data_IF_676420125308
#
_entry.id   IF_676420125308
#
_cell.length_a   1.000
_cell.length_b   1.000
_cell.length_c   1.000
_cell.angle_alpha   90.00
_cell.angle_beta   90.00
_cell.angle_gamma   90.00
#
_symmetry.space_group_name_H-M   'P 1'
#
loop_
_entity.id
_entity.type
_entity.pdbx_description
1 polymer ?
#
# COMPACT_ATOMS: atom_id res chain seq x y z
N UNK A 1 47.87 -0.16 -35.41
CA UNK A 1 47.44 1.01 -34.26
C UNK A 1 46.02 1.11 -34.37
N UNK A 2 45.79 1.29 -32.85
CA UNK A 2 44.86 1.26 -31.85
C UNK A 2 43.57 0.29 -32.05
N UNK A 3 43.15 -0.41 -30.59
CA UNK A 3 42.09 -1.18 -30.88
C UNK A 3 40.98 -0.80 -30.42
N UNK A 4 39.97 -1.38 -30.49
CA UNK A 4 38.44 -0.67 -29.54
C UNK A 4 37.46 -2.32 -29.41
N UNK A 5 38.10 -2.62 -28.12
CA UNK A 5 37.21 -3.19 -27.49
C UNK A 5 35.97 -2.83 -26.67
N UNK A 6 34.98 -2.96 -26.94
CA UNK A 6 33.51 -2.81 -26.98
C UNK A 6 33.36 -3.44 -25.48
N UNK A 7 33.63 -2.81 -24.17
CA UNK A 7 33.14 -3.74 -22.91
C UNK A 7 31.68 -3.02 -22.75
N UNK A 8 31.08 -3.73 -22.76
CA UNK A 8 29.88 -3.18 -22.61
C UNK A 8 29.40 -3.63 -20.92
N UNK A 9 29.61 -2.82 -19.91
CA UNK A 9 29.51 -2.60 -18.51
C UNK A 9 27.82 -2.89 -18.48
N UNK A 10 27.15 -4.15 -18.37
CA UNK A 10 26.26 -3.95 -17.35
C UNK A 10 25.85 -3.96 -16.40
N UNK A 11 25.99 -2.66 -15.72
CA UNK A 11 25.97 -2.28 -14.31
C UNK A 11 24.48 -2.80 -13.68
N UNK A 12 24.42 -3.83 -12.76
CA UNK A 12 23.75 -4.20 -11.90
C UNK A 12 23.70 -2.75 -10.93
N UNK A 13 22.51 -2.08 -11.37
CA UNK A 13 22.07 -0.40 -10.39
C UNK A 13 20.74 -0.63 -10.41
N UNK A 14 19.86 -1.42 -9.54
CA UNK A 14 18.40 -0.90 -9.31
C UNK A 14 18.81 -0.13 -7.95
N UNK A 15 18.71 1.94 -8.72
CA UNK A 15 18.53 2.73 -8.03
C UNK A 15 17.61 2.40 -7.13
N UNK A 16 17.70 2.66 -5.82
CA UNK A 16 17.07 2.58 -4.73
C UNK A 16 16.39 4.33 -4.76
N UNK A 17 15.45 4.29 -5.12
CA UNK A 17 14.71 5.63 -5.19
C UNK A 17 14.19 5.77 -4.03
N UNK A 18 14.76 6.82 -3.31
CA UNK A 18 14.28 6.93 -1.75
C UNK A 18 12.67 7.16 -1.83
N UNK A 19 12.28 6.07 -0.71
CA UNK A 19 10.61 6.32 -0.96
C UNK A 19 9.98 7.99 -0.13
N UNK A 20 9.23 7.96 -0.50
CA UNK A 20 8.68 9.17 -0.79
C UNK A 20 8.70 9.79 0.63
N UNK A 21 8.67 11.12 1.19
CA UNK A 21 8.51 11.56 2.51
C UNK A 21 7.30 10.87 3.23
N UNK A 22 5.96 10.60 2.57
CA UNK A 22 4.86 10.67 3.13
C UNK A 22 4.97 9.25 3.49
N UNK A 23 5.40 8.51 3.04
CA UNK A 23 5.93 6.94 3.27
C UNK A 23 6.66 6.81 5.09
N UNK A 24 7.67 7.65 5.36
CA UNK A 24 8.05 7.89 6.54
C UNK A 24 7.66 8.59 7.43
N UNK A 25 6.81 9.53 7.21
CA UNK A 25 5.72 10.05 8.31
C UNK A 25 4.71 9.21 8.37
N UNK A 26 4.22 8.10 7.57
CA UNK A 26 3.51 7.31 7.65
C UNK A 26 3.86 6.12 8.58
N UNK A 27 4.71 5.87 8.51
CA UNK A 27 5.69 4.53 9.22
C UNK A 27 5.99 5.23 10.82
N UNK A 28 6.33 6.79 10.27
CA UNK A 28 6.59 7.12 12.20
C UNK A 28 5.36 7.63 13.00
N UNK A 29 4.16 7.80 12.40
CA UNK A 29 2.71 8.68 13.34
C UNK A 29 2.27 7.20 13.63
N UNK A 30 2.86 5.18 12.64
CA UNK A 30 2.08 4.31 12.90
C UNK A 30 3.10 3.76 14.49
N UNK A 31 4.07 4.21 14.11
CA UNK A 31 5.17 3.15 15.45
C UNK A 31 5.16 4.04 16.41
N UNK A 32 4.72 5.45 16.45
CA UNK A 32 4.98 6.13 17.62
C UNK A 32 3.80 6.28 18.40
N UNK A 33 2.53 5.77 17.65
CA UNK A 33 0.89 5.87 18.03
C UNK A 33 0.41 7.12 18.09
N UNK A 34 1.19 7.71 16.91
CA UNK A 34 0.93 9.17 16.94
C UNK A 34 -0.14 9.69 15.64
N UNK A 35 -0.94 9.67 16.35
CA UNK A 35 -2.48 10.09 16.07
C UNK A 35 -2.56 11.35 14.98
N UNK A 36 -2.19 12.92 15.90
CA UNK A 36 -1.88 13.56 15.33
C UNK A 36 -1.19 13.94 14.37
N UNK A 37 -0.42 13.32 13.79
CA UNK A 37 0.73 12.66 12.99
C UNK A 37 0.11 12.25 11.86
N UNK A 38 -0.56 11.33 12.25
CA UNK A 38 -1.55 10.15 11.40
C UNK A 38 -2.56 10.71 10.77
N UNK A 39 -3.72 12.00 11.39
CA UNK A 39 -4.69 12.57 11.16
C UNK A 39 -3.87 13.31 9.90
N UNK A 40 -2.92 14.26 9.89
CA UNK A 40 -2.55 14.81 9.11
C UNK A 40 -2.32 14.31 7.96
N UNK A 41 -1.63 13.14 7.91
CA UNK A 41 -1.83 12.72 6.63
C UNK A 41 -2.70 12.29 5.44
N UNK A 42 -4.18 11.95 6.24
CA UNK A 42 -5.36 11.97 5.32
C UNK A 42 -5.62 12.85 4.74
N UNK A 43 -6.20 12.38 3.55
CA UNK A 43 -6.65 13.45 3.02
C UNK A 43 -7.96 14.05 3.45
N UNK A 44 -8.30 15.75 2.78
CA UNK A 44 -8.97 16.33 3.05
C UNK A 44 -10.33 16.06 2.91
N UNK A 45 -11.03 15.23 1.96
CA UNK A 45 -11.72 14.35 1.33
C UNK A 45 -12.08 12.87 2.81
N UNK A 46 -11.14 12.99 3.66
CA UNK A 46 -10.99 11.26 4.33
C UNK A 46 -10.78 10.12 3.63
N UNK A 47 -10.56 9.30 5.05
CA UNK A 47 -9.73 8.23 4.39
C UNK A 47 -10.96 6.85 4.06
N UNK A 48 -10.58 6.11 2.85
CA UNK A 48 -11.19 5.60 2.19
C UNK A 48 -10.85 3.60 2.85
N UNK A 49 -11.56 3.04 3.17
CA UNK A 49 -11.14 2.09 3.69
C UNK A 49 -11.66 0.72 3.42
N UNK A 50 -11.02 -0.30 2.85
CA UNK A 50 -11.56 -1.56 1.86
C UNK A 50 -11.00 -2.36 3.15
N UNK A 51 -11.87 -3.63 3.56
CA UNK A 51 -11.91 -4.98 3.93
C UNK A 51 -12.21 -5.86 2.17
N UNK A 52 -11.15 -6.77 1.78
CA UNK A 52 -11.53 -7.85 1.02
C UNK A 52 -11.51 -9.19 1.45
N UNK A 53 -12.28 -10.35 1.45
CA UNK A 53 -12.78 -11.47 1.67
C UNK A 53 -12.26 -12.31 0.54
N UNK A 54 -10.72 -13.17 0.62
CA UNK A 54 -11.05 -14.27 -0.16
C UNK A 54 -11.61 -15.06 -0.63
N UNK A 55 -13.02 -15.34 -0.04
CA UNK A 55 -14.32 -15.93 -0.55
C UNK A 55 -15.35 -15.53 0.07
N UNK A 56 -16.77 -15.53 -0.57
CA UNK A 56 -17.77 -14.90 -0.16
C UNK A 56 -18.58 -15.83 0.72
N UNK A 57 -18.09 -17.14 0.47
CA UNK A 57 -18.86 -18.53 0.82
C UNK A 57 -19.28 -18.98 2.40
N UNK A 58 -18.68 -18.98 2.62
CA UNK A 58 -18.02 -19.28 4.27
C UNK A 58 -18.70 -18.75 5.97
N UNK A 59 -19.19 -17.86 5.70
CA UNK A 59 -19.82 -16.75 6.87
C UNK A 59 -19.32 -15.89 7.78
N UNK A 60 -18.14 -16.05 6.78
CA UNK A 60 -17.04 -14.96 7.82
C UNK A 60 -17.12 -13.48 6.44
N UNK A 61 -17.49 -12.60 7.06
CA UNK A 61 -17.22 -11.23 6.52
C UNK A 61 -17.88 -10.85 4.51
N UNK A 62 -18.91 -10.35 4.52
CA UNK A 62 -18.82 -9.45 3.40
C UNK A 62 -17.96 -8.56 3.11
N UNK A 63 -17.08 -8.19 1.92
CA UNK A 63 -16.16 -7.33 1.18
C UNK A 63 -17.11 -5.85 1.90
N UNK A 64 -16.03 -4.75 2.67
CA UNK A 64 -16.73 -3.74 3.45
C UNK A 64 -16.01 -2.62 2.37
N UNK A 65 -16.76 -1.86 1.93
CA UNK A 65 -16.38 -0.18 1.87
C UNK A 65 -16.87 0.95 2.75
N UNK A 66 -15.66 1.77 3.50
CA UNK A 66 -16.43 2.53 4.60
C UNK A 66 -15.22 4.01 4.21
N UNK A 67 -15.73 5.28 4.75
CA UNK A 67 -15.49 6.26 4.40
C UNK A 67 -15.70 6.87 5.97
N UNK A 68 -14.35 7.36 6.41
CA UNK A 68 -13.96 8.41 7.37
C UNK A 68 -13.33 9.91 7.03
N UNK A 69 -13.88 10.56 8.07
CA UNK A 69 -13.49 11.88 8.09
C UNK A 69 -12.22 11.69 9.20
N UNK A 70 -12.53 11.02 10.13
CA UNK A 70 -11.53 11.41 11.09
C UNK A 70 -11.15 9.92 11.38
N UNK A 71 -9.96 9.44 12.09
CA UNK A 71 -9.29 8.71 12.68
C UNK A 71 -9.84 8.35 13.61
N UNK A 72 -10.41 7.37 14.80
CA UNK A 72 -10.49 7.10 16.34
C UNK A 72 -9.00 7.31 16.81
N UNK A 73 -8.65 7.48 18.24
CA UNK A 73 -8.21 7.78 18.89
C UNK A 73 -7.19 6.66 19.12
N UNK A 74 -7.17 5.44 18.43
CA UNK A 74 -6.39 3.71 19.32
C UNK A 74 -5.86 3.05 17.54
N UNK A 75 -5.81 4.48 16.51
CA UNK A 75 -5.63 3.55 15.43
C UNK A 75 -6.54 2.78 14.73
N UNK A 76 -7.65 1.90 15.78
CA UNK A 76 -8.74 1.03 15.17
C UNK A 76 -9.76 1.52 14.95
N UNK A 77 -10.34 0.95 13.85
CA UNK A 77 -11.54 1.39 13.32
C UNK A 77 -12.79 0.26 13.19
N UNK A 78 -13.38 0.60 13.64
CA UNK A 78 -14.89 -0.67 14.24
C UNK A 78 -15.78 -1.14 12.88
N UNK A 79 -16.01 -2.40 12.66
CA UNK A 79 -16.48 -2.85 11.44
C UNK A 79 -17.66 -3.80 11.88
N UNK A 80 -18.87 -3.39 11.86
CA UNK A 80 -20.34 -4.41 12.67
C UNK A 80 -19.77 -5.59 11.98
N UNK A 81 -19.83 -6.73 13.29
CA UNK A 81 -19.87 -8.67 13.05
C UNK A 81 -18.73 -8.61 12.76
N UNK A 82 -17.54 -7.70 12.84
CA UNK A 82 -16.15 -8.16 12.13
C UNK A 82 -14.80 -7.57 13.46
N UNK A 83 -13.83 -7.75 12.75
CA UNK A 83 -12.41 -7.49 13.82
C UNK A 83 -12.10 -5.85 12.97
N UNK A 84 -11.78 -5.00 14.08
CA UNK A 84 -11.80 -3.58 12.94
C UNK A 84 -10.73 -3.63 12.68
N UNK A 85 -10.25 -2.39 11.55
CA UNK A 85 -9.55 -2.00 11.04
C UNK A 85 -8.18 -1.60 12.26
N UNK A 86 -6.79 -2.33 12.63
CA UNK A 86 -6.14 -2.37 13.17
C UNK A 86 -5.07 -1.80 12.33
N UNK A 87 -4.46 -0.62 12.15
CA UNK A 87 -3.54 -0.41 11.13
C UNK A 87 -2.28 -0.40 11.71
N UNK A 88 -1.80 -0.79 13.17
CA UNK A 88 -0.84 -0.95 13.16
C UNK A 88 -0.45 -2.57 13.15
N UNK A 89 -1.22 -3.50 13.08
CA UNK A 89 -1.24 -4.75 13.11
C UNK A 89 -1.40 -4.94 11.24
N UNK A 90 -2.41 -4.54 10.47
CA UNK A 90 -1.92 -4.13 9.20
C UNK A 90 -0.60 -3.95 8.28
N UNK A 91 0.32 -3.05 9.30
CA UNK A 91 1.67 -2.50 8.69
C UNK A 91 2.68 -2.62 9.81
N UNK A 92 2.68 -4.18 10.54
CA UNK A 92 3.28 -4.49 11.41
C UNK A 92 5.01 -4.45 10.88
N UNK A 93 4.91 -4.60 9.37
CA UNK A 93 6.47 -4.93 9.08
C UNK A 93 7.11 -3.74 8.76
N UNK A 94 6.35 -2.89 8.28
CA UNK A 94 6.59 -1.36 7.71
C UNK A 94 7.31 -0.64 9.67
N UNK A 95 6.39 -1.21 9.98
CA UNK A 95 6.70 -0.62 11.57
C UNK A 95 7.97 -0.95 11.97
N UNK A 96 8.27 -1.89 11.82
CA UNK A 96 9.66 -2.75 12.48
C UNK A 96 10.90 -2.75 11.56
N UNK A 97 10.62 -3.14 10.64
CA UNK A 97 11.55 -2.77 9.41
C UNK A 97 12.12 -1.48 9.38
N UNK A 98 13.57 -1.86 8.93
CA UNK A 98 14.62 -0.41 8.60
C UNK A 98 14.31 -0.11 7.32
N UNK A 99 14.05 -1.40 6.62
CA UNK A 99 14.17 -1.52 4.60
C UNK A 99 12.96 -1.65 4.33
N UNK A 100 13.12 -0.45 3.43
CA UNK A 100 11.96 -0.25 1.91
C UNK A 100 12.40 -0.59 0.78
N UNK A 101 11.77 -1.50 -0.01
CA UNK A 101 11.86 -1.86 -1.21
C UNK A 101 10.84 -0.83 -2.28
N UNK A 102 12.02 -0.27 -2.78
CA UNK A 102 10.94 0.33 -4.12
C UNK A 102 10.91 -0.77 -5.15
N UNK A 103 9.91 -0.70 -5.37
CA UNK A 103 9.60 -1.22 -7.23
C UNK A 103 8.93 -0.50 -8.25
N UNK A 104 9.56 -0.30 -9.14
CA UNK A 104 8.79 0.89 -10.55
C UNK A 104 7.86 -0.10 -10.92
N UNK A 105 6.47 0.16 -11.05
CA UNK A 105 5.70 -0.92 -12.31
C UNK A 105 4.89 0.34 -12.95
N UNK A 106 4.36 0.43 -14.13
CA UNK A 106 3.32 1.08 -14.62
C UNK A 106 2.41 0.65 -14.30
N UNK A 107 1.31 0.50 -13.55
CA UNK A 107 -0.04 0.38 -13.38
C UNK A 107 -1.40 1.52 -13.73
N UNK A 108 -2.32 1.37 -14.22
CA UNK A 108 -3.23 2.41 -14.30
C UNK A 108 -3.80 2.47 -12.98
N UNK A 109 -3.70 3.77 -12.64
CA UNK A 109 -4.77 4.04 -11.52
C UNK A 109 -6.20 4.36 -11.43
N UNK A 110 -6.57 4.39 -12.44
CA UNK A 110 -8.17 4.30 -13.04
C UNK A 110 -9.16 3.70 -11.79
N UNK A 111 -8.91 2.01 -11.57
CA UNK A 111 -9.48 1.31 -10.47
C UNK A 111 -9.16 1.89 -9.28
N UNK A 112 -8.29 2.81 -8.90
CA UNK A 112 -8.84 3.59 -7.75
C UNK A 112 -9.66 4.63 -7.51
N UNK A 113 -9.80 5.39 -8.89
CA UNK A 113 -10.73 6.11 -9.06
C UNK A 113 -12.02 5.85 -8.58
N UNK A 114 -13.00 4.71 -9.42
CA UNK A 114 -13.84 4.25 -9.42
C UNK A 114 -14.27 3.99 -7.89
N UNK A 115 -13.16 4.01 -6.62
CA UNK A 115 -13.75 3.52 -5.64
C UNK A 115 -14.27 2.31 -4.92
N UNK A 116 -14.50 1.30 -6.32
CA UNK A 116 -15.72 0.10 -5.79
C UNK A 116 -14.33 -0.83 -5.50
N UNK A 117 -15.22 -1.89 -4.29
CA UNK A 117 -14.63 -3.16 -3.82
C UNK A 117 -14.11 -3.85 -5.19
N UNK A 118 -14.62 -4.52 -6.44
CA UNK A 118 -13.86 -5.11 -7.23
C UNK A 118 -13.15 -4.36 -7.89
N UNK A 119 -12.83 -3.03 -8.35
CA UNK A 119 -12.07 -2.72 -8.44
C UNK A 119 -10.55 -2.10 -8.01
N UNK A 120 -10.67 -2.04 -6.61
CA UNK A 120 -9.57 -2.19 -5.96
C UNK A 120 -9.30 -3.51 -5.31
N UNK A 121 -10.01 -4.62 -5.54
CA UNK A 121 -9.07 -5.64 -5.43
C UNK A 121 -8.31 -6.42 -6.52
N UNK A 122 -9.14 -6.36 -8.12
CA UNK A 122 -8.28 -6.52 -8.68
C UNK A 122 -6.90 -5.49 -8.98
N UNK A 123 -6.96 -4.24 -8.75
CA UNK A 123 -5.73 -3.78 -8.68
C UNK A 123 -4.59 -3.91 -7.76
N UNK A 124 -5.11 -3.77 -6.48
CA UNK A 124 -4.46 -4.61 -5.49
C UNK A 124 -3.50 -6.15 -5.91
N UNK A 125 -5.05 -7.19 -6.25
CA UNK A 125 -3.55 -8.49 -7.55
C UNK A 125 -2.43 -8.12 -8.02
N UNK A 126 -2.65 -7.08 -9.00
CA UNK A 126 -2.02 -6.75 -10.00
C UNK A 126 -0.38 -6.24 -9.46
N UNK A 127 -0.96 -4.95 -8.22
CA UNK A 127 0.67 -4.65 -7.37
C UNK A 127 1.09 -6.30 -6.26
N UNK A 128 0.28 -7.10 -5.89
CA UNK A 128 1.01 -8.18 -5.14
C UNK A 128 1.52 -9.09 -6.05
N UNK A 129 1.02 -9.76 -7.21
CA UNK A 129 1.55 -10.45 -8.23
C UNK A 129 3.10 -9.77 -9.00
N UNK A 130 2.99 -8.66 -8.90
CA UNK A 130 3.97 -8.06 -9.47
C UNK A 130 5.26 -7.94 -8.15
N UNK A 131 5.08 -7.68 -7.25
CA UNK A 131 5.54 -7.61 -5.94
C UNK A 131 6.32 -9.31 -5.21
N UNK A 132 5.30 -10.44 -6.02
CA UNK A 132 5.29 -11.77 -5.58
C UNK A 132 6.81 -12.33 -6.45
N UNK A 133 6.43 -12.05 -8.06
CA UNK A 133 7.55 -12.05 -9.15
C UNK A 133 8.80 -11.70 -9.34
N UNK A 134 8.79 -10.10 -7.93
CA UNK A 134 10.03 -9.88 -7.61
C UNK A 134 10.91 -10.39 -6.10
N UNK A 135 10.06 -11.58 -5.70
CA UNK A 135 10.33 -12.56 -4.04
C UNK A 135 9.77 -11.12 -3.28
N UNK A 136 9.21 -10.56 -3.58
CA UNK A 136 9.01 -9.54 -2.72
C UNK A 136 7.55 -9.94 -1.29
N UNK A 137 7.05 -10.93 -1.35
CA UNK A 137 6.14 -11.15 -0.82
C UNK A 137 6.22 -10.99 0.89
N UNK A 138 4.86 -9.76 1.50
CA UNK A 138 5.20 -9.65 2.36
C UNK A 138 6.34 -8.78 3.13
N UNK A 139 7.32 -8.36 2.04
CA UNK A 139 8.24 -7.38 2.36
C UNK A 139 7.77 -5.78 2.10
N UNK A 140 7.88 -4.49 3.06
CA UNK A 140 7.34 -3.68 3.05
C UNK A 140 8.10 -2.94 1.68
N UNK A 141 6.81 -2.61 0.72
CA UNK A 141 7.21 -2.16 -1.10
C UNK A 141 6.53 -1.04 -1.41
N UNK A 142 7.49 0.33 -1.84
CA UNK A 142 6.88 0.83 -2.35
C UNK A 142 6.93 1.07 -4.02
N UNK A 143 5.71 1.40 -4.49
CA UNK A 143 5.34 1.12 -5.60
C UNK A 143 4.96 2.78 -6.22
N UNK A 144 5.58 2.89 -7.08
CA UNK A 144 5.25 4.02 -7.71
C UNK A 144 4.36 4.37 -9.07
N UNK A 145 3.27 5.08 -9.45
CA UNK A 145 2.70 4.49 -10.03
C UNK A 145 2.76 5.53 -11.03
N UNK A 146 2.28 5.90 -12.68
CA UNK A 146 1.80 7.09 -13.14
C UNK A 146 0.77 8.08 -12.33
N UNK A 147 0.76 9.00 -13.08
CA UNK A 147 -0.34 10.01 -12.19
C UNK A 147 -0.23 10.54 -10.69
N UNK A 148 0.80 10.20 -10.44
CA UNK A 148 0.89 11.09 -9.17
C UNK A 148 0.65 9.90 -7.76
N UNK A 149 0.70 8.73 -7.86
CA UNK A 149 -0.14 7.54 -7.02
C UNK A 149 1.20 7.26 -6.62
N UNK A 150 1.24 6.45 -5.13
CA UNK A 150 2.29 6.11 -4.05
C UNK A 150 1.38 4.88 -3.81
N UNK A 151 1.89 3.62 -3.85
CA UNK A 151 1.45 2.65 -2.70
C UNK A 151 2.76 1.93 -2.05
N UNK A 152 2.08 1.69 -0.62
CA UNK A 152 3.17 1.36 0.13
C UNK A 152 2.12 -0.36 -0.09
N UNK A 153 3.17 -1.81 -0.18
CA UNK A 153 2.60 -2.60 -0.06
C UNK A 153 3.08 -3.80 0.91
N UNK A 154 2.53 -4.26 2.05
CA UNK A 154 2.80 -5.43 2.62
C UNK A 154 1.82 -6.71 2.66
N UNK A 155 1.92 -7.10 1.44
CA UNK A 155 1.29 -8.30 1.00
C UNK A 155 1.63 -9.08 -0.35
N UNK A 156 0.98 -10.32 -0.41
CA UNK A 156 1.28 -11.47 -0.92
C UNK A 156 0.30 -12.53 -1.32
N UNK A 157 -0.21 -12.63 -2.34
CA UNK A 157 -0.66 -13.73 -3.14
C UNK A 157 -0.25 -15.43 -2.99
N UNK A 158 -1.00 -16.23 -2.65
CA UNK A 158 -0.90 -17.76 -2.25
C UNK A 158 -1.96 -18.48 -3.15
N UNK A 159 -1.79 -19.44 -4.44
CA UNK A 159 -2.35 -19.86 -4.88
C UNK A 159 -3.92 -19.25 -5.02
N UNK A 160 -3.60 -17.70 -5.57
CA UNK A 160 -4.46 -16.92 -6.11
C UNK A 160 -5.39 -16.20 -4.84
N UNK A 161 -4.79 -16.35 -3.86
CA UNK A 161 -5.46 -15.72 -2.30
C UNK A 161 -4.76 -14.51 -2.18
N UNK A 162 -4.94 -13.16 -1.87
CA UNK A 162 -4.63 -12.30 -1.41
C UNK A 162 -4.54 -12.36 -0.02
N UNK A 163 -3.58 -11.71 0.92
CA UNK A 163 -3.07 -11.41 1.84
C UNK A 163 -2.44 -10.40 2.77
N UNK A 164 -2.35 -9.52 3.35
CA UNK A 164 -2.06 -8.64 3.94
C UNK A 164 -2.24 -7.54 3.65
N UNK A 165 -1.70 -5.96 3.48
CA UNK A 165 -2.62 -4.90 3.53
C UNK A 165 -1.62 -3.55 2.44
N UNK A 166 -2.70 -2.65 1.83
CA UNK A 166 -2.18 -1.58 1.21
C UNK A 166 -2.15 -0.41 1.66
N UNK A 167 -1.71 0.38 1.54
CA UNK A 167 -2.02 1.79 2.42
C UNK A 167 -1.54 2.59 0.56
N UNK A 168 -1.86 3.68 0.12
CA UNK A 168 -2.32 4.00 -1.08
C UNK A 168 -2.49 5.71 -0.57
N UNK A 169 -1.53 6.69 -1.78
CA UNK A 169 -1.15 7.85 -1.23
C UNK A 169 -1.53 8.29 -2.83
N UNK A 170 -1.91 9.72 -2.48
CA UNK A 170 -2.20 10.58 -3.91
C UNK A 170 -1.64 12.02 -3.45
N UNK A 171 -1.22 12.53 -4.74
CA UNK A 171 -0.35 13.97 -4.35
C UNK A 171 -1.85 14.68 -4.87
N UNK A 172 -1.45 15.73 -4.02
CA UNK A 172 -2.76 16.68 -3.63
C UNK A 172 -1.92 17.91 -3.60
N UNK A 173 -2.06 18.95 -4.51
CA UNK A 173 -1.28 19.52 -4.71
C UNK A 173 0.53 19.56 -4.83
N UNK A 174 1.24 20.13 -3.68
CA UNK A 174 2.70 19.81 -3.88
C UNK A 174 3.08 18.73 -2.61
N UNK A 175 1.97 18.25 -2.19
CA UNK A 175 2.46 17.11 -1.59
C UNK A 175 1.38 15.82 -1.50
N UNK A 176 2.01 14.62 -0.96
CA UNK A 176 0.99 13.04 -0.94
C UNK A 176 0.44 13.50 0.50
N UNK A 177 -1.08 12.89 0.04
CA UNK A 177 -1.97 12.47 1.62
C UNK A 177 -2.47 11.01 1.20
N UNK A 178 -2.66 10.56 1.99
CA UNK A 178 -3.04 9.09 2.53
C UNK A 178 -4.72 9.39 2.10
N UNK A 179 -5.45 7.96 1.17
CA UNK A 179 -6.26 8.23 0.83
C UNK A 179 -7.34 6.84 1.07
N UNK A 180 -6.11 5.68 0.93
CA UNK A 180 -6.79 4.31 1.29
C UNK A 180 -5.94 3.64 2.02
N UNK A 181 -6.86 2.94 3.10
CA UNK A 181 -5.94 1.70 3.45
C UNK A 181 -7.34 0.53 2.99
N UNK A 182 -6.15 -0.91 2.51
CA UNK A 182 -6.85 -2.00 1.81
C UNK A 182 -6.18 -2.89 3.08
N UNK A 183 -7.23 -4.00 3.36
CA UNK A 183 -7.15 -5.16 4.21
C UNK A 183 -7.79 -6.50 3.48
N UNK A 184 -6.58 -7.04 3.06
CA UNK A 184 -6.79 -8.26 1.70
C UNK A 184 -7.04 -10.03 3.29
N UNK A 185 -7.65 -10.30 3.47
CA UNK A 185 -7.96 -11.51 3.75
C UNK A 185 -8.51 -13.03 3.27
#
# INVERSE_FOLDING_TARGET
MILTVMVIVFGTGTILAEPPAIIDSFRSALKNRDIQGFRSLIAPDGLVLVRSYNRHDQGRGADVLFSIATLPANFQVPVANDFPFDLQYLFGWTIRSKSLVSLSASFSSDALAERSVPAVRHFARQIVDRANQANLSFVPTVVRLADDWVILSEASSKQGLLSGALAVFQKNGPEYRLKMVVDLR
#
